data_IF_090640078348
#
_entry.id   IF_090640078348
#
_cell.length_a   1.000
_cell.length_b   1.000
_cell.length_c   1.000
_cell.angle_alpha   90.00
_cell.angle_beta   90.00
_cell.angle_gamma   90.00
#
_symmetry.space_group_name_H-M   'P 1'
#
loop_
_entity.id
_entity.type
_entity.pdbx_description
1 polymer ?
#
# COMPACT_ATOMS: atom_id res chain seq x y z
N UNK A 1 -28.03 68.23 -2.34
CA UNK A 1 -27.48 67.39 -0.84
C UNK A 1 -27.10 65.78 -1.56
N UNK A 2 -25.90 64.91 -1.64
CA UNK A 2 -25.31 64.22 -2.33
C UNK A 2 -26.45 63.18 -2.01
N UNK A 3 -26.33 62.05 -3.10
CA UNK A 3 -26.12 60.27 -2.26
C UNK A 3 -25.95 59.64 -4.28
N UNK A 4 -25.11 59.39 -4.34
CA UNK A 4 -24.40 57.90 -4.99
C UNK A 4 -25.62 56.75 -5.82
N UNK A 5 -24.76 57.40 -7.38
CA UNK A 5 -24.84 56.04 -8.17
C UNK A 5 -24.44 55.08 -7.44
N UNK A 6 -24.83 54.02 -7.84
CA UNK A 6 -24.21 52.44 -8.08
C UNK A 6 -24.26 51.40 -9.08
N UNK A 7 -22.99 50.93 -9.32
CA UNK A 7 -23.07 50.69 -10.85
C UNK A 7 -22.80 49.24 -10.99
N UNK A 8 -23.27 48.45 -11.88
CA UNK A 8 -23.78 46.99 -12.10
C UNK A 8 -21.92 46.69 -12.09
N UNK A 9 -22.22 45.42 -11.33
CA UNK A 9 -20.94 44.33 -11.73
C UNK A 9 -21.53 43.22 -11.39
N UNK A 10 -21.52 42.47 -13.11
CA UNK A 10 -21.85 41.26 -13.00
C UNK A 10 -20.35 40.43 -13.28
N UNK A 11 -20.18 39.77 -11.73
CA UNK A 11 -18.92 39.08 -11.91
C UNK A 11 -19.45 37.73 -12.10
N UNK A 12 -19.02 37.17 -13.75
CA UNK A 12 -18.93 35.97 -14.00
C UNK A 12 -17.91 35.03 -13.66
N UNK A 13 -18.13 34.00 -12.89
CA UNK A 13 -17.25 32.86 -12.64
C UNK A 13 -17.20 32.06 -13.00
N UNK A 14 -16.34 31.70 -13.38
CA UNK A 14 -15.88 31.15 -14.70
C UNK A 14 -15.53 29.52 -13.38
N UNK A 15 -16.39 28.61 -13.35
CA UNK A 15 -16.34 27.50 -12.40
C UNK A 15 -15.50 26.81 -13.97
N UNK A 16 -14.01 26.41 -13.77
CA UNK A 16 -13.70 25.58 -13.98
C UNK A 16 -13.80 23.89 -14.08
N UNK A 17 -14.54 23.19 -14.60
CA UNK A 17 -14.61 22.01 -14.47
C UNK A 17 -13.29 21.30 -14.57
N UNK A 18 -12.75 20.63 -12.87
CA UNK A 18 -11.59 19.83 -12.54
C UNK A 18 -12.51 18.33 -12.97
N UNK A 19 -12.45 17.95 -14.32
CA UNK A 19 -12.31 16.68 -14.70
C UNK A 19 -11.95 15.83 -13.03
N UNK A 20 -12.56 15.27 -12.21
CA UNK A 20 -11.61 14.41 -11.40
C UNK A 20 -11.94 12.89 -12.49
N UNK A 21 -10.87 12.70 -13.09
CA UNK A 21 -10.66 11.48 -13.66
C UNK A 21 -10.61 10.61 -12.17
N UNK A 22 -11.54 9.63 -11.81
CA UNK A 22 -11.64 8.49 -10.80
C UNK A 22 -10.07 7.95 -11.15
N UNK A 23 -9.41 8.21 -10.74
CA UNK A 23 -7.76 7.74 -10.36
C UNK A 23 -8.43 6.03 -10.20
N UNK A 24 -8.55 5.27 -10.84
CA UNK A 24 -8.46 3.96 -10.94
C UNK A 24 -7.14 3.12 -9.98
N UNK A 25 -6.85 4.12 -8.96
CA UNK A 25 -5.78 3.51 -7.87
C UNK A 25 -6.43 2.46 -7.01
N UNK A 26 -5.92 1.33 -6.90
CA UNK A 26 -6.01 -0.31 -5.79
C UNK A 26 -6.91 0.80 -4.42
N UNK A 27 -7.99 0.40 -3.78
CA UNK A 27 -8.00 0.84 -2.47
C UNK A 27 -7.93 0.01 -1.37
N UNK A 28 -6.40 0.30 -0.75
CA UNK A 28 -6.09 -0.46 0.68
C UNK A 28 -7.12 0.57 1.90
N UNK A 29 -7.83 -0.72 2.27
CA UNK A 29 -8.26 -0.36 3.51
C UNK A 29 -7.58 -1.33 4.91
N UNK A 30 -7.82 -0.58 5.89
CA UNK A 30 -7.80 -0.67 7.67
C UNK A 30 -9.02 -2.14 7.70
N UNK A 31 -8.15 -3.16 8.22
CA UNK A 31 -8.75 -4.22 8.74
C UNK A 31 -8.03 -5.42 9.62
N UNK A 32 -8.47 -6.59 9.99
CA UNK A 32 -7.73 -7.78 10.43
C UNK A 32 -6.37 -7.06 11.58
N UNK A 33 -6.62 -5.89 12.48
CA UNK A 33 -5.95 -5.70 13.13
C UNK A 33 -4.32 -5.29 12.59
N UNK A 34 -4.86 -4.63 11.21
CA UNK A 34 -3.73 -3.52 10.42
C UNK A 34 -4.62 -2.43 10.30
N UNK A 35 -3.76 -1.11 10.41
CA UNK A 35 -4.29 0.19 9.84
C UNK A 35 -3.40 0.39 9.02
N UNK A 36 -4.00 0.82 7.82
CA UNK A 36 -3.12 1.30 7.14
C UNK A 36 -2.70 2.85 7.38
N UNK A 37 -2.11 2.99 6.88
CA UNK A 37 -0.89 4.37 7.68
C UNK A 37 -0.42 5.62 6.32
N UNK A 38 0.09 4.41 5.22
CA UNK A 38 0.02 5.41 3.78
C UNK A 38 0.50 4.65 2.72
N UNK A 39 0.13 4.68 1.74
CA UNK A 39 0.40 3.71 0.44
C UNK A 39 1.18 4.84 -0.68
N UNK A 40 2.02 4.02 -1.23
CA UNK A 40 2.54 4.68 -2.45
C UNK A 40 2.92 3.73 -3.59
N UNK A 41 2.11 4.68 -5.16
CA UNK A 41 2.62 3.48 -6.21
C UNK A 41 3.87 3.81 -6.48
N UNK A 42 4.74 2.78 -6.56
CA UNK A 42 6.20 2.69 -7.37
C UNK A 42 6.60 2.49 -8.34
N UNK A 43 5.06 1.62 -9.10
CA UNK A 43 5.47 1.30 -10.72
C UNK A 43 3.54 0.84 -11.15
N UNK A 44 3.38 0.79 -12.09
CA UNK A 44 1.92 0.44 -12.93
C UNK A 44 1.20 -1.02 -11.74
N UNK A 45 2.21 -2.03 -11.39
CA UNK A 45 2.00 -2.78 -10.51
C UNK A 45 2.15 -2.86 -9.64
N UNK A 46 3.43 -2.04 -9.04
CA UNK A 46 4.03 -2.40 -7.62
C UNK A 46 3.61 -1.15 -6.79
N UNK A 47 3.49 -1.75 -5.73
CA UNK A 47 2.99 -0.70 -4.20
C UNK A 47 3.56 -1.35 -3.01
N UNK A 48 3.41 -0.28 -2.17
CA UNK A 48 4.47 0.05 -1.05
C UNK A 48 3.04 0.46 0.27
N UNK A 49 2.66 -0.06 0.50
CA UNK A 49 1.87 0.00 2.02
C UNK A 49 2.46 0.05 3.75
N UNK A 50 2.48 1.27 4.08
CA UNK A 50 2.81 1.09 5.47
C UNK A 50 1.54 1.04 6.37
N UNK A 51 1.94 -0.30 7.34
CA UNK A 51 0.47 -0.40 8.13
C UNK A 51 1.11 -0.48 9.82
N UNK A 52 0.76 0.09 10.61
CA UNK A 52 0.59 0.37 11.85
C UNK A 52 -0.45 -1.32 12.16
N UNK A 53 0.37 -2.25 13.59
CA UNK A 53 -0.69 -3.20 13.96
C UNK A 53 0.16 -3.46 15.65
N UNK A 54 -0.88 -3.53 16.76
CA UNK A 54 -0.48 -3.78 18.18
C UNK A 54 0.16 -5.16 18.15
N UNK A 55 0.71 -6.05 16.99
CA UNK A 55 1.29 -7.11 17.42
C UNK A 55 2.84 -6.82 17.14
N UNK A 56 3.46 -5.56 16.55
CA UNK A 56 4.97 -5.49 16.37
C UNK A 56 5.05 -4.06 16.45
N UNK A 57 6.08 -4.10 16.80
CA UNK A 57 6.36 -1.80 17.25
C UNK A 57 6.92 -1.68 15.76
N UNK A 58 5.99 -0.32 15.73
CA UNK A 58 6.15 0.77 14.81
C UNK A 58 6.09 0.59 13.04
N UNK A 59 6.22 1.34 12.22
CA UNK A 59 5.47 1.04 11.10
C UNK A 59 6.41 0.06 10.17
N UNK A 60 5.06 -0.80 9.76
CA UNK A 60 5.59 -2.44 8.69
C UNK A 60 5.72 -1.79 7.72
N UNK A 61 6.23 -2.42 6.64
CA UNK A 61 6.09 -2.23 4.89
C UNK A 61 5.63 -2.91 4.06
N UNK A 62 4.91 -3.33 3.97
CA UNK A 62 4.49 -4.34 2.49
C UNK A 62 4.64 -4.04 1.02
N UNK A 63 5.42 -5.12 0.46
CA UNK A 63 5.34 -4.63 -0.99
C UNK A 63 4.41 -5.67 -1.54
N UNK A 64 3.81 -4.80 -2.47
CA UNK A 64 2.29 -5.87 -2.91
C UNK A 64 2.69 -6.13 -4.98
N UNK A 65 2.74 -6.45 -5.49
CA UNK A 65 2.83 -7.01 -7.15
C UNK A 65 1.57 -7.42 -7.85
N UNK A 66 0.73 -6.45 -7.73
CA UNK A 66 -0.02 -7.04 -9.07
C UNK A 66 -0.17 -7.36 -10.03
N UNK A 67 -0.40 -8.96 -10.47
CA UNK A 67 -0.53 -9.22 -12.09
C UNK A 67 -1.23 -8.14 -13.12
N UNK A 68 -0.67 -8.37 -14.45
CA UNK A 68 -1.08 -7.51 -15.55
C UNK A 68 -2.09 -6.89 -15.89
N UNK A 69 -3.35 -7.88 -15.68
CA UNK A 69 -4.63 -8.06 -15.77
C UNK A 69 -5.47 -7.92 -14.63
N UNK A 70 -4.98 -7.63 -13.33
CA UNK A 70 -5.67 -6.89 -12.25
C UNK A 70 -6.53 -6.25 -12.59
N UNK A 71 -6.67 -4.86 -13.02
CA UNK A 71 -7.28 -3.74 -13.88
C UNK A 71 -8.26 -4.21 -14.64
N UNK A 72 -8.51 -5.07 -15.47
CA UNK A 72 -8.90 -5.31 -16.74
C UNK A 72 -9.94 -7.01 -16.92
N UNK A 73 -9.32 -7.61 -15.73
CA UNK A 73 -10.05 -9.10 -15.80
C UNK A 73 -11.47 -8.48 -15.11
N UNK A 74 -12.28 -9.55 -15.43
CA UNK A 74 -13.21 -9.32 -14.48
C UNK A 74 -13.56 -9.61 -13.10
N UNK A 75 -14.87 -8.59 -12.50
CA UNK A 75 -14.09 -8.19 -11.21
C UNK A 75 -14.61 -9.62 -10.11
N UNK A 76 -14.95 -10.16 -10.64
CA UNK A 76 -14.87 -11.57 -9.95
C UNK A 76 -13.72 -12.99 -9.86
N UNK A 77 -12.92 -12.40 -10.89
CA UNK A 77 -11.99 -13.07 -10.79
C UNK A 77 -10.96 -13.11 -9.89
N UNK A 78 -10.43 -14.56 -8.84
CA UNK A 78 -9.63 -14.45 -8.03
C UNK A 78 -8.07 -14.91 -8.18
N UNK A 79 -7.35 -14.00 -7.95
CA UNK A 79 -6.44 -14.44 -8.13
C UNK A 79 -5.25 -15.42 -7.17
N UNK A 80 -4.54 -16.44 -7.18
CA UNK A 80 -3.59 -16.86 -6.20
C UNK A 80 -2.63 -15.61 -5.22
N UNK A 81 -2.24 -16.23 -4.22
CA UNK A 81 -0.98 -15.39 -3.38
C UNK A 81 0.08 -15.80 -3.15
N UNK A 82 0.61 -15.60 -3.38
CA UNK A 82 2.50 -15.84 -3.37
C UNK A 82 2.99 -14.95 -2.24
N UNK A 83 3.69 -15.25 -0.81
CA UNK A 83 3.80 -14.65 -0.11
C UNK A 83 5.11 -15.39 -0.35
N UNK A 84 6.00 -14.08 -0.23
CA UNK A 84 7.73 -13.74 -0.10
C UNK A 84 8.13 -13.11 1.13
N UNK A 85 9.17 -13.77 1.68
CA UNK A 85 9.74 -13.13 2.98
C UNK A 85 10.86 -12.89 2.75
N UNK A 86 12.04 -12.24 3.56
CA UNK A 86 13.12 -11.64 3.33
C UNK A 86 13.93 -12.14 4.22
N UNK A 87 15.29 -12.47 3.96
CA UNK A 87 15.94 -12.59 4.81
C UNK A 87 16.82 -11.72 6.25
N UNK A 88 17.38 -11.78 6.38
CA UNK A 88 18.15 -11.00 7.95
C UNK A 88 19.86 -10.81 7.13
N UNK A 89 20.01 -9.52 7.21
CA UNK A 89 19.46 -8.22 7.78
C UNK A 89 18.67 -7.74 6.05
N UNK A 90 17.47 -8.30 6.20
CA UNK A 90 16.64 -7.25 4.88
C UNK A 90 15.07 -6.82 5.08
N UNK A 91 14.63 -6.58 4.27
CA UNK A 91 13.37 -5.72 4.20
C UNK A 91 12.33 -6.23 3.15
N UNK A 92 11.16 -5.70 3.18
CA UNK A 92 10.02 -5.75 2.26
C UNK A 92 10.50 -5.71 0.75
N UNK A 93 11.38 -4.61 0.57
CA UNK A 93 12.34 -4.38 -0.91
C UNK A 93 12.98 -5.65 -1.50
N UNK A 94 13.29 -6.35 -1.23
CA UNK A 94 14.74 -7.21 -1.32
C UNK A 94 14.13 -8.26 -2.63
N UNK A 95 13.19 -8.73 -2.58
CA UNK A 95 12.92 -9.46 -3.66
C UNK A 95 12.44 -8.71 -5.21
N UNK A 96 11.82 -7.66 -4.91
CA UNK A 96 11.60 -6.50 -6.10
C UNK A 96 13.61 -5.83 -6.63
N UNK A 97 14.30 -5.93 -5.23
CA UNK A 97 15.80 -5.15 -5.68
C UNK A 97 16.51 -5.94 -5.89
N UNK A 98 16.75 -7.31 -5.09
CA UNK A 98 17.88 -8.26 -5.51
C UNK A 98 16.96 -9.70 -6.11
N UNK A 99 15.97 -9.84 -5.60
CA UNK A 99 15.35 -11.36 -6.03
C UNK A 99 14.76 -10.85 -7.40
N UNK A 100 14.46 -9.71 -8.50
CA UNK A 100 13.76 -9.70 -9.78
C UNK A 100 12.97 -9.82 -9.55
N UNK A 101 11.55 -10.03 -8.84
CA UNK A 101 10.91 -10.68 -8.42
C UNK A 101 9.65 -10.40 -9.77
N UNK A 102 9.78 -9.22 -10.07
CA UNK A 102 8.77 -8.08 -11.18
C UNK A 102 8.94 -8.98 -12.66
N UNK A 103 10.33 -9.36 -12.41
CA UNK A 103 9.98 -10.17 -13.61
C UNK A 103 9.89 -11.83 -14.07
N UNK A 104 10.46 -12.31 -12.81
CA UNK A 104 10.14 -13.89 -12.68
C UNK A 104 8.32 -13.97 -12.65
N UNK A 105 7.82 -12.87 -12.38
CA UNK A 105 6.26 -12.99 -12.07
C UNK A 105 5.23 -12.10 -13.51
N UNK A 106 6.06 -11.60 -14.24
CA UNK A 106 5.70 -10.90 -15.07
C UNK A 106 4.57 -11.53 -15.91
N UNK A 107 4.50 -12.82 -16.07
CA UNK A 107 3.98 -13.83 -17.34
C UNK A 107 2.51 -14.65 -16.23
N UNK A 108 2.44 -14.46 -15.20
CA UNK A 108 1.76 -15.53 -14.22
C UNK A 108 0.85 -14.39 -14.11
N UNK A 109 -0.95 -14.54 -13.54
CA UNK A 109 -1.70 -14.26 -12.81
C UNK A 109 -1.88 -14.41 -11.34
N UNK A 110 -0.80 -13.90 -11.01
CA UNK A 110 -0.65 -13.97 -9.16
C UNK A 110 -0.54 -12.29 -8.25
N UNK A 111 -1.08 -12.56 -7.25
CA UNK A 111 -0.57 -11.20 -6.54
C UNK A 111 0.58 -11.47 -5.72
N UNK A 112 1.55 -11.13 -5.82
CA UNK A 112 2.64 -11.21 -4.51
C UNK A 112 2.78 -10.40 -3.48
N UNK A 113 2.62 -10.87 -2.22
CA UNK A 113 3.08 -10.12 -1.02
C UNK A 113 3.83 -10.13 -0.85
N UNK A 114 4.70 -9.48 -0.04
CA UNK A 114 6.22 -9.15 0.63
C UNK A 114 6.39 -8.07 1.51
N UNK A 115 5.91 -8.85 2.55
CA UNK A 115 6.05 -8.29 4.39
C UNK A 115 6.98 -7.71 4.97
N UNK A 116 7.44 -6.88 5.42
CA UNK A 116 8.34 -6.52 6.34
C UNK A 116 8.48 -7.51 7.40
N UNK A 117 9.09 -8.37 8.31
CA UNK A 117 9.31 -8.98 9.10
C UNK A 117 10.62 -8.84 9.85
N UNK A 118 11.32 -7.51 10.16
CA UNK A 118 12.20 -7.00 10.75
C UNK A 118 13.73 -7.92 10.34
N UNK A 119 14.95 -6.95 11.05
CA UNK A 119 16.40 -7.96 11.03
C UNK A 119 16.11 -9.05 11.71
N UNK A 120 14.92 -9.32 12.70
CA UNK A 120 15.68 -10.47 14.26
C UNK A 120 14.12 -10.82 13.86
N UNK A 121 13.07 -10.63 13.49
CA UNK A 121 11.08 -10.98 13.82
C UNK A 121 11.12 -12.80 13.47
N UNK A 122 11.65 -13.26 12.51
CA UNK A 122 12.34 -14.40 12.26
C UNK A 122 10.47 -15.10 11.64
N UNK A 123 9.49 -14.14 11.37
CA UNK A 123 8.40 -14.43 11.36
C UNK A 123 7.57 -15.61 12.50
N UNK A 124 8.05 -15.37 13.51
CA UNK A 124 7.25 -15.98 14.65
C UNK A 124 7.19 -15.29 16.22
N UNK A 125 6.06 -15.64 16.89
CA UNK A 125 6.47 -14.94 18.25
C UNK A 125 6.98 -15.42 19.44
N UNK A 126 7.94 -14.71 19.33
CA UNK A 126 9.47 -14.25 20.49
C UNK A 126 8.64 -14.88 21.98
N UNK A 127 8.98 -15.45 22.35
CA UNK A 127 8.77 -15.79 24.05
C UNK A 127 9.38 -14.96 24.80
N UNK A 128 10.37 -14.41 24.52
CA UNK A 128 11.32 -13.53 25.46
C UNK A 128 11.67 -12.45 24.74
N UNK A 129 10.70 -11.56 24.27
CA UNK A 129 11.13 -10.29 23.20
C UNK A 129 11.53 -9.11 23.52
N UNK A 130 11.89 -9.33 24.84
CA UNK A 130 13.15 -8.42 25.32
C UNK A 130 12.36 -6.64 25.35
N UNK A 131 13.42 -5.62 25.34
CA UNK A 131 12.79 -4.16 25.02
C UNK A 131 12.34 -3.99 23.79
N UNK A 132 11.59 -4.93 22.90
CA UNK A 132 11.58 -4.81 21.38
C UNK A 132 10.03 -5.40 21.61
N UNK A 133 9.38 -5.45 22.52
CA UNK A 133 7.82 -5.40 22.53
C UNK A 133 7.41 -4.61 21.89
N UNK A 134 6.00 -5.00 21.34
CA UNK A 134 5.34 -6.60 20.82
C UNK A 134 6.10 -7.33 19.95
N UNK A 135 6.29 -8.20 19.69
CA UNK A 135 7.18 -9.35 18.70
C UNK A 135 6.39 -10.37 18.47
N UNK A 136 4.86 -10.02 17.92
CA UNK A 136 3.95 -11.33 17.59
C UNK A 136 3.92 -11.38 16.21
N UNK A 137 5.09 -11.51 15.63
CA UNK A 137 5.48 -11.84 13.86
C UNK A 137 4.55 -12.97 13.40
N UNK A 138 4.55 -13.86 13.96
CA UNK A 138 3.41 -14.93 13.04
C UNK A 138 1.71 -14.06 13.26
N UNK A 139 1.29 -13.94 14.39
CA UNK A 139 0.37 -12.89 14.53
C UNK A 139 0.04 -12.17 13.55
N UNK A 140 1.29 -11.18 13.77
CA UNK A 140 1.35 -10.13 13.10
C UNK A 140 0.58 -10.27 11.07
N UNK A 141 1.25 -11.41 10.88
CA UNK A 141 1.16 -11.83 9.44
C UNK A 141 0.19 -12.94 9.07
#
# INVERSE_FOLDING_TARGET
MNCHCLFFGLSLVLITLVNYTISNTLNFISGFGLTVYSISQLDKQLYEIVVLSDEVRGEQKIRILIPSDYTTSDDNRHYPVLYLLHGSPGGSEDWTTQGKVQNICSNVSLITVMPNGDSFGWYTNWIIPGNSTPQNWRTYH
#
